data_IF_421658543166
#
_entry.id   IF_421658543166
#
_cell.length_a   1.000
_cell.length_b   1.000
_cell.length_c   1.000
_cell.angle_alpha   90.00
_cell.angle_beta   90.00
_cell.angle_gamma   90.00
#
_symmetry.space_group_name_H-M   'P 1'
#
loop_
_entity.id
_entity.type
_entity.pdbx_description
1 polymer ?
#
# COMPACT_ATOMS: atom_id res chain seq x y z
N UNK A 1 26.66 -47.54 -61.27
CA UNK A 1 25.95 -47.60 -59.89
C UNK A 1 26.16 -46.00 -59.41
N UNK A 2 25.04 -44.79 -59.99
CA UNK A 2 25.23 -43.26 -59.52
C UNK A 2 23.78 -42.72 -59.95
N UNK A 3 22.90 -43.18 -60.36
CA UNK A 3 21.81 -42.85 -61.32
C UNK A 3 20.66 -42.44 -60.10
N UNK A 4 20.21 -43.15 -58.67
CA UNK A 4 18.97 -43.56 -58.32
C UNK A 4 18.73 -42.29 -56.79
N UNK A 5 19.89 -41.22 -56.40
CA UNK A 5 19.20 -40.96 -54.89
C UNK A 5 18.53 -39.85 -54.80
N UNK A 6 18.54 -39.17 -56.69
CA UNK A 6 17.72 -38.04 -56.37
C UNK A 6 16.31 -38.00 -56.90
N UNK A 7 16.01 -38.91 -57.08
CA UNK A 7 14.29 -39.07 -57.13
C UNK A 7 13.85 -39.21 -55.74
N UNK A 8 13.91 -39.94 -54.67
CA UNK A 8 13.27 -39.92 -53.27
C UNK A 8 13.41 -38.29 -52.11
N UNK A 9 14.12 -37.42 -52.51
CA UNK A 9 13.88 -36.34 -51.74
C UNK A 9 13.05 -35.50 -52.62
N UNK A 10 12.81 -35.39 -53.79
CA UNK A 10 12.02 -34.83 -54.39
C UNK A 10 9.77 -34.95 -54.04
N UNK A 11 9.91 -36.26 -53.73
CA UNK A 11 8.71 -37.05 -53.42
C UNK A 11 8.03 -36.49 -52.10
N UNK A 12 8.91 -35.97 -51.24
CA UNK A 12 8.46 -35.57 -49.62
C UNK A 12 7.97 -34.17 -49.87
N UNK A 13 8.07 -33.52 -50.94
CA UNK A 13 8.03 -31.96 -50.65
C UNK A 13 6.35 -31.63 -50.80
N UNK A 14 5.34 -32.61 -51.32
CA UNK A 14 4.07 -32.35 -51.88
C UNK A 14 3.06 -32.68 -50.94
N UNK A 15 2.95 -33.48 -49.63
CA UNK A 15 1.90 -33.44 -48.49
C UNK A 15 1.32 -31.59 -48.71
N UNK A 16 1.25 -31.33 -49.59
CA UNK A 16 0.18 -30.02 -49.06
C UNK A 16 -0.82 -30.27 -48.62
N UNK A 17 -0.98 -30.04 -47.17
CA UNK A 17 -2.20 -30.01 -46.62
C UNK A 17 -3.23 -29.01 -46.93
N UNK A 18 -4.13 -29.17 -47.91
CA UNK A 18 -5.10 -28.95 -48.74
C UNK A 18 -6.47 -27.87 -47.91
N UNK A 19 -5.83 -27.76 -46.92
CA UNK A 19 -6.98 -26.24 -45.94
C UNK A 19 -7.77 -25.47 -46.81
N UNK A 20 -8.95 -25.70 -46.41
CA UNK A 20 -9.69 -24.77 -47.23
C UNK A 20 -9.15 -23.16 -46.66
N UNK A 21 -9.83 -21.79 -47.63
CA UNK A 21 -9.54 -20.56 -47.04
C UNK A 21 -10.64 -20.82 -46.25
N UNK A 22 -11.48 -20.54 -45.82
CA UNK A 22 -12.19 -20.49 -44.41
C UNK A 22 -11.04 -21.25 -43.15
N UNK A 23 -10.94 -22.48 -43.34
CA UNK A 23 -10.43 -22.68 -41.85
C UNK A 23 -8.99 -22.35 -41.92
N UNK A 24 -7.91 -21.52 -43.18
CA UNK A 24 -6.83 -20.82 -42.89
C UNK A 24 -7.34 -19.10 -42.39
N UNK A 25 -8.81 -19.18 -42.29
CA UNK A 25 -9.02 -17.72 -41.69
C UNK A 25 -9.30 -18.05 -40.17
N UNK A 26 -9.90 -19.25 -39.98
CA UNK A 26 -10.14 -19.21 -38.24
C UNK A 26 -8.96 -19.60 -38.21
N UNK A 27 -7.90 -20.38 -38.39
CA UNK A 27 -6.73 -20.46 -37.86
C UNK A 27 -5.99 -19.56 -37.16
N UNK A 28 -6.17 -18.34 -38.47
CA UNK A 28 -5.43 -16.93 -37.70
C UNK A 28 -6.31 -16.11 -37.29
N UNK A 29 -7.29 -16.38 -36.92
CA UNK A 29 -8.28 -15.70 -36.08
C UNK A 29 -8.24 -16.40 -34.82
N UNK A 30 -7.78 -17.46 -34.36
CA UNK A 30 -7.43 -18.28 -33.67
C UNK A 30 -5.97 -18.28 -32.99
N UNK A 31 -4.65 -18.24 -33.51
CA UNK A 31 -3.48 -17.22 -33.37
C UNK A 31 -3.88 -16.40 -33.11
N UNK A 32 -3.63 -14.97 -33.50
CA UNK A 32 -4.05 -13.62 -33.23
C UNK A 32 -4.76 -13.37 -31.91
N UNK A 33 -5.97 -14.47 -31.58
CA UNK A 33 -6.82 -14.44 -30.30
C UNK A 33 -6.12 -14.97 -28.91
N UNK A 34 -5.02 -15.91 -29.26
CA UNK A 34 -3.86 -16.85 -28.32
C UNK A 34 -2.94 -15.56 -28.10
N UNK A 35 -2.36 -14.98 -28.95
CA UNK A 35 -1.63 -13.75 -29.02
C UNK A 35 -2.12 -12.58 -28.57
N UNK A 36 -3.83 -12.31 -28.24
CA UNK A 36 -3.68 -11.27 -27.31
C UNK A 36 -3.81 -12.00 -26.20
N UNK A 37 -4.63 -12.81 -25.70
CA UNK A 37 -5.21 -13.82 -24.62
C UNK A 37 -3.39 -13.55 -23.63
N UNK A 38 -2.23 -13.83 -24.49
CA UNK A 38 -1.17 -14.06 -24.16
C UNK A 38 -0.18 -12.92 -23.54
N UNK A 39 -0.50 -11.92 -24.33
CA UNK A 39 -0.15 -10.25 -23.82
C UNK A 39 -0.94 -9.98 -22.93
N UNK A 40 -1.89 -10.48 -22.70
CA UNK A 40 -2.65 -10.35 -21.58
C UNK A 40 -2.51 -10.46 -20.15
N UNK A 41 -2.18 -12.22 -20.25
CA UNK A 41 -1.42 -12.25 -18.96
C UNK A 41 -0.50 -12.04 -18.79
N UNK A 42 0.49 -11.48 -19.53
CA UNK A 42 1.91 -11.28 -19.63
C UNK A 42 1.35 -9.43 -18.52
N UNK A 43 0.94 -9.06 -19.40
CA UNK A 43 0.66 -7.59 -18.77
C UNK A 43 0.10 -7.70 -17.33
N UNK A 44 -0.99 -8.50 -16.57
CA UNK A 44 -1.62 -9.08 -15.88
C UNK A 44 -0.30 -9.04 -14.74
N UNK A 45 0.40 -10.33 -15.47
CA UNK A 45 1.50 -10.78 -14.40
C UNK A 45 2.60 -9.46 -14.20
N UNK A 46 2.66 -8.96 -14.89
CA UNK A 46 3.86 -7.92 -15.14
C UNK A 46 3.19 -6.70 -13.56
N UNK A 47 1.75 -6.30 -13.91
CA UNK A 47 1.35 -5.29 -12.92
C UNK A 47 1.20 -6.48 -11.52
N UNK A 48 0.79 -7.21 -11.27
CA UNK A 48 0.83 -8.38 -10.25
C UNK A 48 2.43 -7.95 -9.35
N UNK A 49 3.23 -8.16 -10.39
CA UNK A 49 4.70 -8.18 -9.54
C UNK A 49 5.12 -6.86 -9.01
N UNK A 50 4.59 -5.79 -10.14
CA UNK A 50 5.29 -4.72 -9.40
C UNK A 50 4.20 -4.47 -8.06
N UNK A 51 2.84 -4.84 -8.18
CA UNK A 51 2.19 -4.54 -6.97
C UNK A 51 3.07 -5.32 -5.32
N UNK A 52 3.35 -6.40 -6.03
CA UNK A 52 4.03 -7.28 -5.08
C UNK A 52 4.93 -6.74 -4.64
N UNK A 53 6.11 -5.91 -5.46
CA UNK A 53 7.39 -5.20 -4.92
C UNK A 53 6.92 -4.02 -4.09
N UNK A 54 5.72 -3.52 -4.35
CA UNK A 54 5.20 -2.33 -3.69
C UNK A 54 4.61 -2.72 -2.13
N UNK A 55 4.09 -3.71 -2.05
CA UNK A 55 3.45 -4.43 -0.62
C UNK A 55 5.12 -5.11 0.05
N UNK A 56 6.27 -5.49 -0.64
CA UNK A 56 7.03 -6.10 0.27
C UNK A 56 8.14 -5.00 0.28
N UNK A 57 7.96 -3.33 -0.45
CA UNK A 57 8.66 -2.37 -0.07
C UNK A 57 7.94 -1.79 1.50
N UNK A 58 6.53 -1.74 2.21
CA UNK A 58 5.82 -1.52 3.24
C UNK A 58 5.92 -2.56 4.18
N UNK A 59 5.94 -3.98 4.43
CA UNK A 59 6.16 -4.63 4.99
C UNK A 59 7.90 -4.92 5.61
N UNK A 60 8.77 -4.66 4.72
CA UNK A 60 10.10 -4.25 5.44
C UNK A 60 9.73 -2.84 6.48
N UNK A 61 9.01 -1.75 6.51
CA UNK A 61 9.28 -0.87 7.21
C UNK A 61 8.07 -1.10 8.56
N UNK A 62 7.33 -1.91 8.54
CA UNK A 62 6.38 -2.44 9.52
C UNK A 62 7.13 -3.45 10.74
N UNK A 63 6.22 -2.98 12.20
CA UNK A 63 7.00 -3.48 13.25
C UNK A 63 7.00 -5.41 12.83
N UNK A 64 5.54 -5.35 12.37
CA UNK A 64 5.45 -7.17 11.74
C UNK A 64 4.94 -7.30 10.27
N UNK A 65 5.95 -7.03 9.32
CA UNK A 65 5.49 -6.89 8.08
C UNK A 65 4.90 -8.46 7.88
N UNK A 66 4.76 -9.11 8.17
CA UNK A 66 4.11 -10.40 8.09
C UNK A 66 2.94 -10.23 8.02
N UNK A 67 2.41 -9.88 9.21
CA UNK A 67 1.03 -9.22 9.31
C UNK A 67 0.02 -8.74 8.57
N UNK A 68 1.09 -7.92 7.63
CA UNK A 68 0.60 -7.01 7.22
C UNK A 68 -0.82 -7.54 5.79
N UNK A 69 -1.74 -6.59 6.44
CA UNK A 69 -2.97 -6.75 5.30
C UNK A 69 -3.27 -5.36 4.88
N UNK A 70 -3.27 -5.49 3.12
CA UNK A 70 -3.18 -4.64 2.15
C UNK A 70 -4.45 -4.43 1.58
N UNK A 71 -4.64 -3.25 1.64
CA UNK A 71 -6.51 -2.79 0.56
C UNK A 71 -6.11 -1.27 0.08
N UNK A 72 -7.42 -1.32 -1.01
CA UNK A 72 -7.52 -0.08 -1.63
C UNK A 72 -5.60 0.04 -2.46
N UNK A 73 -5.07 -0.99 -2.52
CA UNK A 73 -3.51 -0.19 -3.46
C UNK A 73 -3.82 -0.24 -4.90
N UNK A 74 -3.30 0.92 -5.03
CA UNK A 74 -3.51 1.52 -6.80
C UNK A 74 -2.03 1.46 -6.87
N UNK A 75 -1.10 1.46 -7.89
CA UNK A 75 0.27 1.45 -8.34
C UNK A 75 0.95 1.59 -6.73
N UNK A 76 1.67 3.21 -6.37
CA UNK A 76 2.49 2.82 -5.37
C UNK A 76 2.10 3.64 -4.03
N UNK A 77 0.18 3.72 -3.80
CA UNK A 77 -0.17 3.98 -2.93
C UNK A 77 -1.60 3.16 -2.69
N UNK A 78 -2.09 3.21 -1.01
CA UNK A 78 -3.12 2.23 -0.87
C UNK A 78 -3.08 2.59 1.22
N UNK A 79 -3.49 1.34 1.25
CA UNK A 79 -4.01 1.38 3.04
C UNK A 79 -3.25 -0.17 3.57
N UNK A 80 -2.61 -0.07 4.63
CA UNK A 80 -2.54 -0.92 5.07
C UNK A 80 -2.47 -1.04 6.80
N UNK A 81 -2.66 -2.44 7.28
CA UNK A 81 -3.06 -2.54 8.68
C UNK A 81 -1.94 -3.44 9.24
N UNK A 82 -1.07 -3.76 10.32
CA UNK A 82 -0.24 -5.06 10.61
C UNK A 82 -0.28 -4.70 12.30
N UNK A 83 0.25 -5.52 12.65
CA UNK A 83 0.24 -5.98 14.00
C UNK A 83 1.64 -4.61 14.60
N UNK A 84 1.03 -4.16 15.72
CA UNK A 84 2.42 -3.19 16.65
C UNK A 84 3.26 -4.15 17.36
N UNK A 85 3.81 -3.83 18.68
CA UNK A 85 4.51 -4.40 19.56
C UNK A 85 3.83 -5.47 20.38
N UNK A 86 2.72 -5.12 20.44
CA UNK A 86 1.71 -5.73 21.70
C UNK A 86 0.88 -6.86 20.57
N UNK A 87 1.11 -6.81 19.42
CA UNK A 87 0.85 -7.72 18.59
C UNK A 87 -0.60 -7.68 18.38
N UNK A 88 -0.97 -6.50 18.46
CA UNK A 88 -2.52 -6.11 18.21
C UNK A 88 -2.55 -5.58 16.70
N UNK A 89 -3.50 -4.87 15.81
CA UNK A 89 -4.24 -4.41 14.89
C UNK A 89 -4.39 -3.37 15.41
N UNK A 90 -3.66 -1.82 14.88
CA UNK A 90 -4.67 -0.69 15.05
C UNK A 90 -5.48 0.15 14.01
N UNK A 91 -5.65 -0.55 12.88
CA UNK A 91 -6.35 0.32 12.03
C UNK A 91 -5.71 -0.17 10.95
N UNK A 92 -6.10 0.30 9.61
CA UNK A 92 -5.70 0.55 8.62
C UNK A 92 -5.06 2.30 8.13
N UNK A 93 -4.00 2.43 7.87
CA UNK A 93 -3.40 3.48 7.69
C UNK A 93 -2.73 3.51 6.32
N UNK A 94 -3.11 4.70 5.60
CA UNK A 94 -2.85 5.01 4.68
C UNK A 94 -1.06 5.00 4.46
N UNK A 95 -0.50 4.58 2.95
CA UNK A 95 1.21 4.82 2.65
C UNK A 95 1.36 5.07 1.26
N UNK A 96 2.34 5.92 1.43
CA UNK A 96 3.10 6.12 -0.06
C UNK A 96 4.36 5.40 -0.19
N UNK A 97 4.51 4.86 -1.10
CA UNK A 97 5.91 4.19 -1.95
C UNK A 97 6.61 5.15 -3.11
N UNK A 98 7.34 5.41 -2.32
CA UNK A 98 8.62 6.43 -3.82
C UNK A 98 9.21 5.70 -4.63
N UNK A 99 9.76 6.30 -5.74
CA UNK A 99 10.80 5.64 -6.42
C UNK A 99 12.00 5.20 -6.09
N UNK A 100 11.84 5.42 -4.96
CA UNK A 100 13.60 4.79 -4.00
C UNK A 100 13.07 3.65 -3.12
N UNK A 101 12.00 3.45 -3.05
CA UNK A 101 11.79 2.69 -2.00
C UNK A 101 11.28 3.05 -0.86
N UNK A 102 11.23 4.31 -0.41
CA UNK A 102 11.07 5.12 0.67
C UNK A 102 9.62 4.81 0.87
N UNK A 103 8.85 4.05 2.35
CA UNK A 103 7.48 4.31 2.83
C UNK A 103 7.16 5.77 3.16
N UNK A 104 6.43 6.16 3.08
CA UNK A 104 5.81 7.06 3.98
C UNK A 104 4.57 6.81 4.49
N UNK A 105 4.07 6.79 5.74
CA UNK A 105 3.13 6.30 6.68
C UNK A 105 2.27 7.39 6.96
N UNK A 106 0.75 7.32 6.88
CA UNK A 106 -0.36 8.69 7.61
C UNK A 106 -0.25 8.30 8.77
N UNK A 107 0.07 9.42 9.35
CA UNK A 107 -0.44 9.35 10.97
C UNK A 107 -0.25 10.73 11.52
N UNK A 108 -0.26 10.88 13.36
CA UNK A 108 -0.80 11.90 14.17
C UNK A 108 0.29 12.99 13.52
N UNK A 109 1.66 12.66 13.10
CA UNK A 109 2.73 13.39 12.91
C UNK A 109 2.88 13.64 11.62
N UNK A 110 2.04 13.94 10.94
CA UNK A 110 2.37 14.33 9.37
C UNK A 110 1.17 14.74 8.48
N UNK A 111 1.21 15.70 9.11
CA UNK A 111 0.62 16.85 8.97
C UNK A 111 0.42 17.60 6.85
N UNK A 112 1.18 16.92 6.03
CA UNK A 112 1.21 17.03 4.93
C UNK A 112 1.65 16.11 3.96
N UNK A 113 0.74 14.70 4.87
CA UNK A 113 0.34 13.42 4.18
C UNK A 113 -0.71 13.64 2.72
N UNK A 114 -1.54 14.22 2.85
CA UNK A 114 -2.52 14.95 1.86
C UNK A 114 -1.62 15.55 0.48
N UNK A 115 -0.78 16.35 0.94
CA UNK A 115 0.19 16.95 -0.02
C UNK A 115 0.95 16.17 -0.83
N UNK A 116 1.81 15.05 -0.08
CA UNK A 116 2.28 13.82 -0.47
C UNK A 116 1.69 13.06 -1.12
N UNK A 117 0.79 12.72 -0.93
CA UNK A 117 -0.40 11.68 -1.72
C UNK A 117 -0.68 12.90 -2.90
N UNK A 118 -0.55 13.44 -2.99
CA UNK A 118 -1.04 13.97 -4.45
C UNK A 118 0.28 14.41 -4.59
N UNK A 119 1.72 15.16 -4.86
CA UNK A 119 2.91 14.86 -5.34
C UNK A 119 3.23 13.66 -5.72
N UNK A 120 3.26 12.19 -4.89
CA UNK A 120 3.62 11.25 -4.99
C UNK A 120 3.05 9.91 -5.62
N UNK A 121 1.70 10.18 -5.63
CA UNK A 121 0.51 8.98 -6.06
C UNK A 121 0.69 8.46 -7.35
N UNK A 122 0.45 7.60 -7.79
CA UNK A 122 -0.19 7.13 -9.29
C UNK A 122 -1.15 8.02 -9.56
N UNK A 123 -1.50 8.70 -10.74
CA UNK A 123 -2.94 9.35 -10.73
C UNK A 123 -3.98 8.35 -10.98
N UNK A 124 -3.89 7.24 -10.88
CA UNK A 124 -5.17 6.32 -11.01
C UNK A 124 -5.73 5.86 -9.45
N UNK A 125 -5.04 6.31 -8.43
CA UNK A 125 -4.72 6.67 -6.95
C UNK A 125 -5.85 7.73 -6.83
N UNK A 126 -5.11 8.96 -7.33
CA UNK A 126 -6.09 9.97 -6.99
C UNK A 126 -7.29 10.16 -7.96
N UNK A 127 -7.81 9.31 -9.03
CA UNK A 127 -8.94 9.18 -9.51
C UNK A 127 -9.53 8.50 -8.88
N UNK A 128 -9.53 7.82 -7.79
CA UNK A 128 -10.30 6.64 -6.84
C UNK A 128 -10.17 7.11 -6.13
N UNK A 129 -9.57 8.16 -5.09
CA UNK A 129 -9.31 9.02 -3.91
C UNK A 129 -8.64 10.13 -4.13
N UNK A 130 -9.50 10.69 -4.30
CA UNK A 130 -8.96 12.76 -4.43
C UNK A 130 -8.65 13.13 -2.87
N UNK A 131 -7.61 14.01 -3.25
CA UNK A 131 -7.42 14.49 -2.15
C UNK A 131 -8.07 16.10 -2.23
N UNK A 132 -8.48 16.72 -1.29
CA UNK A 132 -8.58 18.36 -1.12
C UNK A 132 -7.18 19.10 -0.55
N UNK A 133 -7.13 19.80 -1.59
CA UNK A 133 -5.72 20.70 -1.07
C UNK A 133 -6.93 21.83 -1.07
N UNK A 134 -5.98 23.02 -0.06
CA UNK A 134 -6.80 24.01 0.85
C UNK A 134 -7.10 25.04 -0.62
N UNK A 135 -6.73 24.92 -1.55
CA UNK A 135 -7.11 25.86 -3.09
C UNK A 135 -8.17 25.33 -3.49
N UNK A 136 -8.47 24.18 -3.50
CA UNK A 136 -10.06 23.72 -4.32
C UNK A 136 -11.04 24.15 -2.78
N UNK A 137 -10.94 24.46 -1.53
CA UNK A 137 -11.78 24.38 -0.75
C UNK A 137 -12.24 26.11 -1.23
N UNK A 138 -11.10 26.52 -1.46
CA UNK A 138 -11.67 28.30 -1.82
C UNK A 138 -12.70 28.67 -3.79
N UNK A 139 -12.97 27.85 -3.82
CA UNK A 139 -13.85 27.41 -5.06
C UNK A 139 -15.51 27.26 -5.03
N UNK A 140 -15.97 27.26 -3.87
CA UNK A 140 -17.17 26.48 -3.50
C UNK A 140 -17.75 27.50 -2.20
N UNK A 141 -16.90 28.18 -2.18
CA UNK A 141 -17.37 29.67 -0.31
C UNK A 141 -17.99 30.76 -1.56
N UNK A 142 -18.96 31.05 -2.08
CA UNK A 142 -19.52 32.28 -2.20
C UNK A 142 -20.49 32.39 -1.64
N UNK A 143 -20.76 33.51 -0.31
CA UNK A 143 -21.63 33.26 0.25
C UNK A 143 -22.97 34.24 -0.21
N UNK A 144 -23.96 33.32 -0.36
CA UNK A 144 -25.39 33.83 -0.41
C UNK A 144 -26.29 33.06 0.58
N UNK A 145 -26.85 33.14 1.77
CA UNK A 145 -27.62 33.35 2.39
C UNK A 145 -27.98 33.99 3.68
N UNK A 146 -28.73 34.83 3.70
CA UNK A 146 -29.03 35.84 4.32
C UNK A 146 -29.93 35.50 5.48
N UNK A 147 -29.29 36.77 6.87
CA UNK A 147 -29.67 36.08 8.15
C UNK A 147 -30.82 37.29 7.78
N UNK A 148 -32.16 36.82 7.92
CA UNK A 148 -33.48 38.05 8.57
C UNK A 148 -33.19 37.91 9.39
N UNK A 149 -32.70 39.37 10.24
CA UNK A 149 -32.61 39.89 12.05
C UNK A 149 -34.45 39.34 12.45
N UNK A 150 -34.01 38.87 14.08
CA UNK A 150 -35.12 38.96 14.72
C UNK A 150 -34.54 40.09 16.27
N UNK A 151 -35.01 41.32 16.61
CA UNK A 151 -35.04 42.13 17.48
C UNK A 151 -34.36 41.79 18.81
N UNK A 152 -33.82 43.00 19.61
CA UNK A 152 -33.45 42.63 21.06
C UNK A 152 -34.51 42.96 22.23
N UNK A 153 -34.42 42.09 23.13
CA UNK A 153 -34.91 43.35 24.13
C UNK A 153 -33.97 42.96 25.56
N UNK A 154 -33.59 43.39 26.44
CA UNK A 154 -32.88 43.70 27.65
C UNK A 154 -33.87 43.61 29.11
N UNK A 155 -32.83 43.07 29.86
CA UNK A 155 -32.92 43.22 31.25
C UNK A 155 -31.78 42.48 32.11
N UNK A 156 -30.72 43.10 32.68
CA UNK A 156 -30.99 43.16 33.70
C UNK A 156 -30.74 42.57 35.06
N UNK A 157 -29.51 42.58 36.14
CA UNK A 157 -29.23 42.36 37.05
C UNK A 157 -28.25 40.64 36.85
N UNK A 158 -27.77 39.69 37.81
CA UNK A 158 -27.36 39.95 39.17
C UNK A 158 -25.86 39.30 39.42
N UNK A 159 -25.05 40.35 39.92
CA UNK A 159 -23.65 39.00 40.22
C UNK A 159 -23.80 38.24 40.76
N UNK A 160 -23.02 36.84 40.80
CA UNK A 160 -22.25 36.20 42.32
C UNK A 160 -21.06 35.42 41.94
N UNK A 161 -20.49 35.13 43.15
CA UNK A 161 -18.87 35.19 42.82
C UNK A 161 -18.82 33.47 42.66
N UNK A 162 -17.56 32.87 42.59
CA UNK A 162 -17.11 31.40 42.67
C UNK A 162 -17.16 30.47 42.46
N UNK A 163 -16.40 29.59 42.04
CA UNK A 163 -15.52 28.84 42.84
C UNK A 163 -14.32 27.72 42.06
N UNK A 164 -13.53 28.28 42.67
CA UNK A 164 -12.57 27.29 41.96
C UNK A 164 -11.94 25.66 41.94
N UNK A 165 -11.75 25.25 40.88
CA UNK A 165 -11.33 23.88 41.40
C UNK A 165 -9.64 23.40 41.09
N UNK A 166 -9.21 23.08 42.21
CA UNK A 166 -8.12 22.69 42.31
C UNK A 166 -7.32 21.55 41.17
N UNK A 167 -5.86 21.78 41.40
CA UNK A 167 -4.89 21.92 40.79
C UNK A 167 -4.99 20.28 41.23
N UNK A 168 -4.94 18.94 40.54
CA UNK A 168 -4.26 17.81 41.01
C UNK A 168 -2.56 17.36 40.89
N UNK A 169 -1.68 17.66 41.86
CA UNK A 169 -0.32 17.35 41.88
C UNK A 169 -0.13 15.87 42.30
N UNK A 170 0.57 15.37 40.97
CA UNK A 170 1.09 14.23 41.44
C UNK A 170 2.75 14.80 41.44
N UNK A 171 3.47 14.68 42.25
CA UNK A 171 4.83 14.35 42.84
C UNK A 171 5.49 13.42 41.66
N UNK A 172 6.58 13.01 41.15
CA UNK A 172 6.93 12.28 40.61
C UNK A 172 9.06 12.39 41.10
N UNK A 173 9.25 11.62 42.24
CA UNK A 173 10.72 11.55 43.34
C UNK A 173 11.43 10.98 42.43
N UNK A 174 12.68 11.76 41.89
CA UNK A 174 13.82 11.08 41.48
C UNK A 174 14.30 10.38 42.77
N UNK A 175 15.21 8.98 42.27
CA UNK A 175 16.53 8.92 43.64
C UNK A 175 17.34 7.60 42.45
N UNK A 176 18.44 8.49 42.52
CA UNK A 176 19.22 7.26 42.05
C UNK A 176 19.95 6.59 42.54
N UNK A 177 20.44 5.76 41.48
CA UNK A 177 21.90 4.75 41.57
C UNK A 177 22.08 4.04 42.89
N UNK A 178 22.26 2.64 43.07
CA UNK A 178 23.70 1.94 43.41
C UNK A 178 23.86 0.68 42.83
N UNK A 179 25.67 0.25 42.37
CA UNK A 179 25.85 -0.53 41.67
C UNK A 179 26.47 -1.53 42.95
N UNK A 180 26.18 -2.44 42.56
CA UNK A 180 27.28 -3.75 43.75
C UNK A 180 27.01 -5.28 42.52
N UNK A 181 28.27 -5.48 42.06
CA UNK A 181 28.81 -6.86 41.79
C UNK A 181 28.96 -8.10 42.63
N UNK A 182 28.95 -9.23 42.77
CA UNK A 182 29.66 -10.41 43.04
C UNK A 182 29.05 -11.42 42.08
N UNK A 183 30.50 -11.65 41.35
CA UNK A 183 30.44 -12.82 40.61
C UNK A 183 30.38 -14.58 41.69
N UNK A 184 30.09 -15.70 40.94
CA UNK A 184 30.19 -16.94 41.24
C UNK A 184 30.48 -18.14 40.55
N UNK A 185 31.26 -18.71 39.96
CA UNK A 185 31.32 -19.92 39.02
C UNK A 185 30.46 -21.12 39.81
N UNK A 186 29.90 -22.09 38.82
CA UNK A 186 30.73 -23.42 38.14
C UNK A 186 29.60 -24.39 37.89
N UNK A 187 30.69 -25.17 36.36
CA UNK A 187 30.34 -25.90 35.78
C UNK A 187 29.88 -27.03 36.00
N UNK A 188 28.82 -27.85 34.79
CA UNK A 188 29.76 -29.29 34.58
C UNK A 188 29.04 -29.51 33.17
N UNK A 189 29.48 -30.79 32.73
CA UNK A 189 29.91 -31.57 31.28
C UNK A 189 29.27 -32.22 30.81
N UNK A 190 29.29 -32.72 29.53
CA UNK A 190 28.45 -33.74 28.86
C UNK A 190 27.48 -33.16 27.64
N UNK A 191 28.45 -33.32 26.26
CA UNK A 191 28.72 -34.58 25.75
C UNK A 191 28.17 -35.66 25.32
N UNK A 192 28.06 -36.24 23.93
CA UNK A 192 27.31 -37.18 23.27
C UNK A 192 25.68 -37.01 22.29
N UNK A 193 26.29 -36.11 21.07
CA UNK A 193 26.26 -37.41 19.64
C UNK A 193 24.99 -38.04 18.93
N UNK A 194 24.79 -37.71 17.82
CA UNK A 194 24.12 -38.68 16.54
C UNK A 194 22.81 -38.73 17.25
N UNK A 195 21.88 -38.27 16.61
CA UNK A 195 20.83 -38.91 15.28
C UNK A 195 20.10 -38.56 14.77
#
# INVERSE_FOLDING_TARGET
MKKIIGIFLFSLILVGCGKSAEDIAKEKQAQEQALKIKQEQERKLKEQAELKKVEDAVRYYLKDGDSAKFRNVIKNCGEVNAKNSWGAYAGFSRFIVKTDKQVIFDGPDNYYFDSLVKLYCHKDYLAKFPVETSEEIAIDASPTEQIPGVAAEAAAGETLENETRSVSKHQKEEVAVEELATEDTTSDTGSSENY
#
